data_IF_215636131289
#
_entry.id   IF_215636131289
#
_cell.length_a   1.000
_cell.length_b   1.000
_cell.length_c   1.000
_cell.angle_alpha   90.00
_cell.angle_beta   90.00
_cell.angle_gamma   90.00
#
_symmetry.space_group_name_H-M   'P 1'
#
loop_
_entity.id
_entity.type
_entity.pdbx_description
1 polymer ?
#
# COMPACT_ATOMS: atom_id res chain seq x y z
N UNK A 1 -4.33 -12.62 -7.88
CA UNK A 1 -3.01 -11.97 -6.80
C UNK A 1 -1.64 -13.27 -6.75
N UNK A 2 -1.05 -12.87 -7.14
CA UNK A 2 0.49 -13.54 -7.21
C UNK A 2 0.76 -14.29 -6.55
N UNK A 3 1.09 -13.73 -4.99
CA UNK A 3 0.90 -14.63 -3.82
C UNK A 3 0.93 -13.48 -2.52
N UNK A 4 0.93 -14.49 -1.80
CA UNK A 4 0.31 -13.22 -0.23
C UNK A 4 1.70 -12.03 -0.03
N UNK A 5 2.62 -12.46 -0.72
CA UNK A 5 3.67 -11.07 -0.50
C UNK A 5 3.30 -10.05 -1.22
N UNK A 6 2.75 -10.31 -2.71
CA UNK A 6 2.42 -9.41 -3.34
C UNK A 6 0.84 -8.77 -3.37
N UNK A 7 0.04 -9.28 -2.25
CA UNK A 7 -1.36 -8.86 -1.73
C UNK A 7 -0.68 -7.81 -0.79
N UNK A 8 0.08 -7.91 -0.12
CA UNK A 8 0.75 -7.09 1.24
C UNK A 8 1.10 -5.77 0.23
N UNK A 9 2.11 -6.29 -0.62
CA UNK A 9 2.87 -5.04 -1.51
C UNK A 9 1.78 -4.59 -2.12
N UNK A 10 0.93 -4.67 -2.87
CA UNK A 10 -0.75 -3.96 -3.09
C UNK A 10 -1.44 -3.31 -2.48
N UNK A 11 -1.48 -3.48 -0.95
CA UNK A 11 -2.42 -3.02 -0.13
C UNK A 11 -1.16 -2.06 0.34
N UNK A 12 -0.09 -1.83 0.56
CA UNK A 12 1.13 -1.04 1.15
C UNK A 12 1.37 0.06 0.04
N UNK A 13 1.23 -0.25 -1.54
CA UNK A 13 1.24 0.44 -2.63
C UNK A 13 -0.08 1.63 -2.23
N UNK A 14 -1.44 0.49 -2.28
CA UNK A 14 -2.82 1.72 -2.76
C UNK A 14 -2.46 2.55 -1.18
N UNK A 15 -2.32 2.41 -0.05
CA UNK A 15 -2.00 2.94 1.63
C UNK A 15 -1.17 4.13 1.04
N UNK A 16 -0.03 4.36 0.68
CA UNK A 16 1.22 4.94 0.42
C UNK A 16 0.70 5.83 -0.95
N UNK A 17 0.95 5.17 -1.59
CA UNK A 17 0.45 6.27 -2.89
C UNK A 17 0.07 7.67 -3.14
N UNK A 18 -1.02 7.52 -2.47
CA UNK A 18 -1.90 9.56 -2.26
C UNK A 18 -0.62 10.27 -1.56
N UNK A 19 0.16 9.94 -0.80
CA UNK A 19 1.08 11.07 0.06
C UNK A 19 1.98 10.74 -0.35
N UNK A 20 2.87 9.56 -1.31
CA UNK A 20 3.67 9.54 -2.47
C UNK A 20 3.58 10.47 -3.83
N UNK A 21 2.48 11.06 -3.88
CA UNK A 21 1.71 11.57 -5.44
C UNK A 21 1.85 12.93 -4.82
N UNK A 22 1.71 13.21 -3.50
CA UNK A 22 1.66 14.93 -3.35
C UNK A 22 -0.21 14.89 -2.86
N UNK A 23 -0.89 14.20 -3.20
CA UNK A 23 -2.83 14.38 -3.33
C UNK A 23 -2.82 14.64 -1.76
N UNK A 24 -2.16 14.23 -0.96
CA UNK A 24 -2.74 14.50 0.71
C UNK A 24 -1.25 14.69 1.04
N UNK A 25 -1.32 15.23 2.79
CA UNK A 25 -0.05 15.12 3.54
C UNK A 25 0.03 13.98 4.51
N UNK A 26 -1.40 13.67 4.73
CA UNK A 26 -1.30 12.13 5.52
C UNK A 26 -2.05 11.00 5.17
N UNK A 27 -1.75 10.20 5.23
CA UNK A 27 -3.05 9.04 4.90
C UNK A 27 -4.08 8.87 4.78
N UNK A 28 -4.29 9.47 6.43
CA UNK A 28 -6.14 9.16 6.93
C UNK A 28 -6.67 10.51 6.26
N UNK A 29 -5.79 11.28 5.33
CA UNK A 29 -6.60 12.42 4.71
C UNK A 29 -7.21 12.20 3.40
N UNK A 30 -6.94 10.72 3.07
CA UNK A 30 -7.15 10.33 1.65
C UNK A 30 -8.67 9.78 1.56
N UNK A 31 -9.59 10.95 0.92
CA UNK A 31 -11.09 10.34 0.97
C UNK A 31 -11.66 8.90 0.01
N UNK A 32 -10.96 8.67 -0.18
CA UNK A 32 -10.71 7.24 -0.45
C UNK A 32 -10.45 6.77 0.15
N UNK A 33 -11.52 5.94 0.47
CA UNK A 33 -11.53 4.98 2.04
C UNK A 33 -10.47 3.77 2.51
N UNK A 34 -9.55 3.68 1.31
CA UNK A 34 -8.54 2.37 1.31
C UNK A 34 -7.68 2.08 2.52
N UNK A 35 -7.15 3.12 2.60
CA UNK A 35 -5.84 3.86 3.69
C UNK A 35 -6.73 4.28 5.55
N UNK A 36 -7.95 5.08 5.22
CA UNK A 36 -8.47 4.56 6.77
C UNK A 36 -9.12 3.54 7.44
N UNK A 37 -10.25 2.74 5.98
CA UNK A 37 -10.78 1.73 6.53
C UNK A 37 -9.57 0.48 6.87
N UNK A 38 -8.41 0.34 5.95
CA UNK A 38 -7.27 -0.57 6.62
C UNK A 38 -6.72 -0.52 7.49
N UNK A 39 -6.77 1.11 8.57
CA UNK A 39 -6.24 1.08 9.43
C UNK A 39 -6.95 1.24 10.72
N UNK A 40 -8.25 1.48 10.26
CA UNK A 40 -9.31 0.71 11.36
C UNK A 40 -9.78 -0.44 11.86
N UNK A 41 -8.94 -1.75 10.69
CA UNK A 41 -9.59 -2.84 11.00
C UNK A 41 -8.19 -3.49 10.90
N UNK A 42 -6.82 -2.60 11.26
CA UNK A 42 -5.93 -3.46 11.11
C UNK A 42 -4.80 -2.74 12.37
N UNK A 43 -4.49 -3.80 13.30
CA UNK A 43 -3.71 -3.13 14.83
C UNK A 43 -2.59 -2.34 14.05
N UNK A 44 -2.06 -1.19 15.10
CA UNK A 44 -1.18 -0.46 14.33
C UNK A 44 -0.10 -0.74 14.19
N UNK A 45 0.38 -1.91 15.36
CA UNK A 45 2.27 -2.47 15.42
C UNK A 45 2.15 -3.54 14.03
N UNK A 46 0.64 -4.43 13.59
CA UNK A 46 0.79 -4.89 12.46
C UNK A 46 0.78 -4.75 11.58
N UNK A 47 0.26 -3.38 10.87
CA UNK A 47 0.51 -2.42 10.07
C UNK A 47 1.78 -2.02 9.93
N UNK A 48 2.90 -1.66 10.62
CA UNK A 48 3.95 -1.15 10.68
C UNK A 48 4.65 -2.13 10.43
N UNK A 49 4.22 -3.59 10.81
CA UNK A 49 5.41 -4.56 10.56
C UNK A 49 4.68 -5.29 8.84
N UNK A 50 4.07 -4.78 8.62
CA UNK A 50 3.01 -5.06 7.16
C UNK A 50 4.32 -4.53 6.06
N UNK A 51 4.18 -3.10 7.09
CA UNK A 51 4.76 -1.81 5.89
C UNK A 51 6.36 -2.32 5.72
N UNK A 52 6.89 -2.60 7.12
CA UNK A 52 8.58 -2.97 7.11
C UNK A 52 8.86 -4.41 6.50
N UNK A 53 8.18 -5.33 6.45
CA UNK A 53 8.40 -6.99 5.66
C UNK A 53 7.77 -6.75 4.48
N UNK A 54 7.11 -5.92 4.30
CA UNK A 54 6.51 -5.40 2.30
C UNK A 54 7.38 -4.39 1.51
N UNK A 55 8.63 -3.74 2.22
CA UNK A 55 8.85 -2.59 1.41
C UNK A 55 8.41 -2.51 -0.39
N UNK A 56 8.12 -0.91 -0.92
CA UNK A 56 7.68 -0.99 -2.04
C UNK A 56 8.65 -0.99 -2.97
N UNK A 57 9.89 -1.22 -2.68
CA UNK A 57 10.85 -1.36 -3.42
C UNK A 57 11.12 -1.11 -5.14
N UNK A 58 11.13 -2.27 -5.86
CA UNK A 58 10.69 -2.10 -7.38
C UNK A 58 9.27 -2.72 -7.97
N UNK A 59 8.46 -2.50 -6.82
CA UNK A 59 6.70 -3.01 -7.29
C UNK A 59 6.19 -2.41 -8.22
N UNK A 60 6.40 -1.11 -8.98
CA UNK A 60 5.68 -0.06 -9.81
C UNK A 60 6.95 -1.11 -11.20
N UNK A 61 7.86 -2.04 -11.37
CA UNK A 61 8.37 -2.42 -12.11
C UNK A 61 7.46 -3.98 -12.88
N UNK A 62 6.68 -4.34 -11.93
CA UNK A 62 6.00 -5.66 -12.05
C UNK A 62 4.58 -5.17 -12.67
N UNK A 63 4.09 -3.81 -12.86
CA UNK A 63 2.86 -3.49 -13.54
C UNK A 63 3.00 -2.67 -14.58
N UNK A 64 4.76 -2.63 -15.19
CA UNK A 64 4.92 -1.86 -16.39
C UNK A 64 5.53 -3.49 -17.30
N UNK A 65 4.94 -4.86 -16.95
CA UNK A 65 5.73 -5.70 -17.75
C UNK A 65 4.53 -5.87 -18.98
N UNK A 66 4.85 -5.52 -20.18
CA UNK A 66 3.54 -5.69 -20.88
C UNK A 66 2.72 -6.92 -20.88
N UNK A 67 1.64 -7.28 -20.69
CA UNK A 67 0.82 -8.41 -21.23
C UNK A 67 1.26 -9.38 -21.98
N UNK A 68 2.02 -10.51 -22.21
CA UNK A 68 2.36 -11.27 -22.96
C UNK A 68 0.59 -11.82 -24.08
#
# INVERSE_FOLDING_TARGET
>A
MRSERHYWATLNYLCHNPVRQGYVERLTDWPWRSAPEYLAQTDPEEAKRIWREHPLGDYRKSWNAPEM
#
